data_IF_631748218881
#
_entry.id   IF_631748218881
#
_cell.length_a   1.000
_cell.length_b   1.000
_cell.length_c   1.000
_cell.angle_alpha   90.00
_cell.angle_beta   90.00
_cell.angle_gamma   90.00
#
_symmetry.space_group_name_H-M   'P 1'
#
loop_
_entity.id
_entity.type
_entity.pdbx_description
1 polymer ?
#
# COMPACT_ATOMS: atom_id res chain seq x y z
N UNK A 1 -94.96 -13.11 -60.67
CA UNK A 1 -93.90 -13.63 -61.35
C UNK A 1 -92.89 -12.70 -62.02
N UNK A 2 -92.02 -13.15 -60.67
CA UNK A 2 -89.99 -12.84 -61.28
C UNK A 2 -89.57 -13.65 -61.27
N UNK A 3 -88.88 -13.72 -62.53
CA UNK A 3 -88.04 -14.75 -62.86
C UNK A 3 -86.32 -14.02 -62.29
N UNK A 4 -85.92 -15.31 -61.26
CA UNK A 4 -84.63 -15.00 -60.60
C UNK A 4 -84.07 -15.57 -61.97
N UNK A 5 -82.85 -15.05 -62.50
CA UNK A 5 -81.91 -15.80 -63.57
C UNK A 5 -80.75 -15.86 -62.66
N UNK A 6 -80.42 -17.44 -62.66
CA UNK A 6 -78.95 -18.04 -62.01
C UNK A 6 -77.74 -17.40 -62.71
N UNK A 7 -77.01 -16.69 -61.34
CA UNK A 7 -75.59 -16.28 -61.32
C UNK A 7 -74.43 -17.24 -61.75
N UNK A 8 -74.06 -17.09 -63.31
CA UNK A 8 -72.77 -18.28 -63.55
C UNK A 8 -71.36 -17.78 -62.33
N UNK A 9 -71.15 -19.38 -62.27
CA UNK A 9 -69.80 -18.86 -61.38
C UNK A 9 -68.81 -18.22 -62.41
N UNK A 10 -67.92 -17.27 -61.61
CA UNK A 10 -67.12 -16.53 -61.84
C UNK A 10 -65.56 -17.57 -62.03
N UNK A 11 -65.16 -17.67 -63.12
CA UNK A 11 -64.13 -18.60 -63.33
C UNK A 11 -62.57 -17.74 -62.33
N UNK A 12 -62.33 -18.52 -61.62
CA UNK A 12 -60.93 -17.63 -60.78
C UNK A 12 -59.80 -18.20 -61.56
N UNK A 13 -59.60 -16.66 -61.97
CA UNK A 13 -58.54 -16.44 -62.61
C UNK A 13 -57.15 -17.53 -62.34
N UNK A 14 -56.40 -18.18 -63.14
CA UNK A 14 -55.44 -19.55 -62.61
C UNK A 14 -54.11 -18.32 -62.36
N UNK A 15 -53.98 -17.11 -62.78
CA UNK A 15 -53.13 -16.22 -62.54
C UNK A 15 -53.01 -15.71 -61.43
N UNK A 16 -54.30 -15.69 -59.94
CA UNK A 16 -54.71 -15.29 -59.11
C UNK A 16 -53.92 -16.98 -58.00
N UNK A 17 -54.05 -17.95 -58.40
CA UNK A 17 -53.87 -19.38 -57.67
C UNK A 17 -51.79 -19.13 -57.79
N UNK A 18 -51.10 -18.68 -58.72
CA UNK A 18 -49.94 -19.02 -59.14
C UNK A 18 -49.10 -17.96 -58.14
N UNK A 19 -50.31 -16.73 -58.27
CA UNK A 19 -49.65 -15.35 -57.15
C UNK A 19 -49.23 -16.24 -56.24
N UNK A 20 -50.20 -16.74 -55.67
CA UNK A 20 -50.82 -17.06 -54.52
C UNK A 20 -49.83 -18.27 -53.53
N UNK A 21 -49.52 -19.31 -54.80
CA UNK A 21 -48.73 -20.01 -54.69
C UNK A 21 -47.06 -19.63 -54.65
N UNK A 22 -46.60 -18.69 -55.16
CA UNK A 22 -45.70 -18.24 -54.68
C UNK A 22 -45.38 -17.39 -53.66
N UNK A 23 -46.56 -16.78 -53.19
CA UNK A 23 -46.46 -16.06 -51.67
C UNK A 23 -46.14 -17.08 -50.85
N UNK A 24 -47.04 -18.27 -51.08
CA UNK A 24 -47.17 -19.41 -49.72
C UNK A 24 -45.56 -20.43 -50.22
N UNK A 25 -45.15 -20.11 -50.99
CA UNK A 25 -43.49 -21.10 -51.14
C UNK A 25 -42.70 -19.99 -50.44
N UNK A 26 -42.85 -18.89 -50.97
CA UNK A 26 -42.10 -17.99 -50.68
C UNK A 26 -41.85 -17.47 -48.97
N UNK A 27 -43.16 -16.84 -48.92
CA UNK A 27 -43.52 -16.79 -47.29
C UNK A 27 -43.06 -17.95 -46.67
N UNK A 28 -43.24 -19.25 -47.03
CA UNK A 28 -42.74 -20.30 -46.45
C UNK A 28 -41.40 -20.68 -46.24
N UNK A 29 -40.64 -20.21 -47.27
CA UNK A 29 -39.43 -20.58 -47.55
C UNK A 29 -38.77 -19.50 -46.61
N UNK A 30 -39.35 -18.35 -46.33
CA UNK A 30 -38.65 -17.33 -45.41
C UNK A 30 -39.11 -17.31 -44.04
N UNK A 31 -40.08 -18.43 -43.69
CA UNK A 31 -40.85 -18.87 -42.43
C UNK A 31 -39.69 -19.74 -41.51
N UNK A 32 -38.89 -20.84 -42.87
CA UNK A 32 -38.58 -21.62 -42.61
C UNK A 32 -36.80 -21.25 -42.20
N UNK A 33 -36.24 -20.14 -42.69
CA UNK A 33 -34.80 -19.99 -42.51
C UNK A 33 -34.69 -19.15 -41.49
N UNK A 34 -35.51 -18.27 -40.86
CA UNK A 34 -36.20 -17.48 -39.78
C UNK A 34 -36.21 -18.49 -38.56
N UNK A 35 -37.02 -19.58 -38.82
CA UNK A 35 -37.04 -20.57 -37.84
C UNK A 35 -35.73 -21.23 -37.93
N UNK A 36 -35.28 -21.67 -38.47
CA UNK A 36 -33.64 -22.47 -38.14
C UNK A 36 -32.77 -21.42 -37.77
N UNK A 37 -32.77 -20.36 -38.03
CA UNK A 37 -32.14 -19.32 -37.38
C UNK A 37 -31.80 -19.24 -36.22
N UNK A 38 -33.63 -19.28 -35.62
CA UNK A 38 -34.20 -19.08 -33.89
C UNK A 38 -33.64 -19.80 -33.29
N UNK A 39 -33.18 -21.42 -33.67
CA UNK A 39 -33.03 -22.80 -32.98
C UNK A 39 -31.50 -22.64 -32.86
N UNK A 40 -30.83 -21.64 -34.18
CA UNK A 40 -29.21 -22.17 -33.41
C UNK A 40 -28.78 -20.75 -33.22
N UNK A 41 -29.68 -19.38 -32.60
CA UNK A 41 -28.96 -18.06 -32.47
C UNK A 41 -29.60 -17.50 -30.97
N UNK A 42 -29.67 -16.97 -30.57
CA UNK A 42 -30.13 -16.06 -29.69
C UNK A 42 -29.70 -14.88 -29.26
N UNK A 43 -30.53 -13.63 -29.86
CA UNK A 43 -30.19 -12.88 -29.89
C UNK A 43 -31.04 -11.68 -28.35
N UNK A 44 -30.03 -10.79 -28.39
CA UNK A 44 -30.91 -9.67 -27.68
C UNK A 44 -30.49 -8.30 -28.38
N UNK A 45 -31.08 -6.93 -27.76
CA UNK A 45 -30.73 -5.75 -28.03
C UNK A 45 -30.57 -4.95 -26.82
N UNK A 46 -30.54 -5.47 -25.63
CA UNK A 46 -30.95 -5.33 -24.40
C UNK A 46 -28.97 -5.37 -23.76
N UNK A 47 -28.37 -4.87 -24.49
CA UNK A 47 -26.82 -4.82 -24.35
C UNK A 47 -26.28 -3.80 -24.20
N UNK A 48 -24.99 -3.35 -24.00
CA UNK A 48 -23.78 -2.68 -23.63
C UNK A 48 -23.14 -2.62 -23.79
N UNK A 49 -22.22 -1.84 -24.13
CA UNK A 49 -20.54 -1.70 -23.76
C UNK A 49 -20.11 -1.33 -22.68
N UNK A 50 -19.49 -2.06 -21.74
CA UNK A 50 -18.43 -1.52 -20.45
C UNK A 50 -17.16 -1.61 -20.52
N UNK A 51 -16.31 -1.19 -19.84
CA UNK A 51 -15.30 -0.58 -19.66
C UNK A 51 -14.76 -0.43 -18.14
N UNK A 52 -13.83 -0.78 -17.34
CA UNK A 52 -13.63 -0.46 -16.07
C UNK A 52 -13.19 0.84 -15.34
N UNK A 53 -14.17 1.21 -14.84
CA UNK A 53 -13.80 2.76 -14.26
C UNK A 53 -13.14 3.03 -12.93
N UNK A 54 -12.14 3.71 -12.98
CA UNK A 54 -10.99 4.08 -11.67
C UNK A 54 -11.89 5.47 -11.39
N UNK A 55 -12.35 5.99 -9.55
CA UNK A 55 -12.31 6.77 -9.56
C UNK A 55 -11.33 7.61 -8.87
N UNK A 56 -10.85 8.81 -9.04
CA UNK A 56 -10.40 9.53 -8.48
C UNK A 56 -10.32 10.16 -7.06
N UNK A 57 -10.02 9.73 -6.66
CA UNK A 57 -10.56 10.48 -5.41
C UNK A 57 -9.22 10.89 -4.51
N UNK A 58 -9.65 12.05 -3.44
CA UNK A 58 -8.78 13.19 -2.61
C UNK A 58 -8.35 12.17 -1.61
N UNK A 59 -6.64 11.70 -1.38
CA UNK A 59 -6.67 11.38 -0.17
C UNK A 59 -6.91 11.80 1.31
N UNK A 60 -6.22 13.69 0.99
CA UNK A 60 -6.10 14.66 2.06
C UNK A 60 -7.09 15.86 1.51
N UNK A 61 -7.50 16.43 2.93
CA UNK A 61 -8.34 17.66 2.12
C UNK A 61 -7.67 19.19 2.43
N UNK A 62 -8.54 19.59 1.32
CA UNK A 62 -7.57 21.03 0.99
C UNK A 62 -8.26 21.85 -0.25
N UNK A 63 -7.57 22.45 -0.20
CA UNK A 63 -8.25 23.65 -1.56
C UNK A 63 -7.44 22.88 -2.60
N UNK A 64 -8.51 23.15 -3.76
CA UNK A 64 -7.63 22.77 -5.26
C UNK A 64 -7.31 24.50 -5.88
N UNK A 65 -5.79 24.08 -5.81
CA UNK A 65 -4.85 24.88 -6.48
C UNK A 65 -4.47 25.14 -7.80
N UNK A 66 -4.89 23.90 -8.68
CA UNK A 66 -4.56 23.90 -10.28
C UNK A 66 -5.57 22.91 -10.25
N UNK A 67 -6.03 22.97 -11.43
CA UNK A 67 -6.50 21.49 -12.51
C UNK A 67 -5.64 21.53 -13.58
N UNK A 68 -4.77 20.20 -13.90
CA UNK A 68 -4.06 19.88 -15.33
C UNK A 68 -4.73 19.06 -16.07
N UNK A 69 -5.69 19.04 -16.23
CA UNK A 69 -6.18 17.99 -16.99
C UNK A 69 -7.89 18.39 -17.02
N UNK A 70 -7.89 18.13 -18.73
CA UNK A 70 -9.21 18.36 -19.39
C UNK A 70 -10.13 17.25 -19.57
N UNK A 71 -11.44 17.63 -19.73
CA UNK A 71 -12.14 16.40 -20.57
C UNK A 71 -12.28 15.38 -21.51
N UNK A 72 -11.76 14.07 -21.20
CA UNK A 72 -11.55 13.47 -22.50
C UNK A 72 -10.13 13.31 -22.53
N UNK A 73 -9.32 14.03 -21.62
CA UNK A 73 -8.02 14.08 -21.76
C UNK A 73 -7.35 12.50 -21.93
N UNK A 74 -6.41 12.15 -22.85
CA UNK A 74 -5.55 10.87 -22.39
C UNK A 74 -4.71 11.10 -21.27
N UNK A 75 -4.76 10.26 -20.26
CA UNK A 75 -3.82 10.30 -18.81
C UNK A 75 -3.19 8.63 -19.22
N UNK A 76 -2.13 9.13 -17.94
CA UNK A 76 -0.74 8.10 -18.04
C UNK A 76 -0.83 8.26 -16.44
N UNK A 77 -0.97 6.55 -16.09
CA UNK A 77 -0.76 6.21 -14.50
C UNK A 77 0.65 7.10 -14.16
N UNK A 78 0.24 8.11 -13.03
CA UNK A 78 1.26 8.65 -12.15
C UNK A 78 1.31 10.42 -12.58
N UNK A 79 0.52 10.44 -13.59
CA UNK A 79 0.00 11.76 -14.38
C UNK A 79 -0.34 12.51 -13.05
N UNK A 80 0.20 13.51 -13.23
CA UNK A 80 -0.73 14.51 -12.05
C UNK A 80 -1.95 15.47 -12.88
N UNK A 81 -3.44 15.09 -12.10
CA UNK A 81 -4.19 15.60 -12.70
C UNK A 81 -4.92 16.54 -12.17
N UNK A 82 -4.67 16.93 -10.96
CA UNK A 82 -4.52 17.96 -9.70
C UNK A 82 -3.86 18.79 -8.69
N UNK A 83 -3.64 19.98 -7.98
CA UNK A 83 -3.06 20.22 -7.23
C UNK A 83 -3.74 20.80 -6.12
N UNK A 84 -3.19 20.53 -5.08
CA UNK A 84 -4.32 20.64 -3.56
C UNK A 84 -3.09 21.85 -3.29
N UNK A 85 -3.31 22.75 -2.54
CA UNK A 85 -2.60 23.31 -1.64
C UNK A 85 -1.84 23.04 -0.85
N UNK A 86 -0.28 22.89 -0.79
CA UNK A 86 0.70 22.39 0.24
C UNK A 86 1.10 23.07 0.93
N UNK A 87 1.09 24.44 0.96
CA UNK A 87 1.88 25.49 1.67
C UNK A 87 1.75 24.88 3.36
N UNK A 88 0.69 23.82 4.03
CA UNK A 88 0.34 23.28 5.35
C UNK A 88 1.42 22.73 5.66
N UNK A 89 1.44 21.29 4.32
CA UNK A 89 1.89 20.41 4.08
C UNK A 89 3.15 20.29 4.35
N UNK A 90 3.63 21.29 3.49
CA UNK A 90 5.21 21.76 3.59
C UNK A 90 5.82 22.81 4.69
N UNK A 91 4.76 23.25 5.20
CA UNK A 91 5.48 23.96 6.48
C UNK A 91 5.45 22.68 7.46
N UNK A 92 4.52 21.80 7.57
CA UNK A 92 4.85 20.23 8.41
C UNK A 92 6.11 20.09 8.17
N UNK A 93 6.14 19.65 6.85
CA UNK A 93 7.32 19.46 6.58
C UNK A 93 8.68 19.52 7.22
N UNK A 94 8.75 20.69 6.91
CA UNK A 94 9.96 21.72 7.74
C UNK A 94 9.83 21.25 9.34
N UNK A 95 8.84 21.86 9.79
CA UNK A 95 8.29 21.54 11.39
C UNK A 95 9.80 20.28 11.97
N UNK A 96 8.93 19.25 11.05
CA UNK A 96 9.60 17.80 11.19
C UNK A 96 11.09 17.62 11.04
N UNK A 97 10.93 17.63 9.97
CA UNK A 97 12.87 18.18 9.80
C UNK A 97 13.56 18.68 10.73
N UNK A 98 13.19 19.83 11.22
CA UNK A 98 14.04 21.17 12.17
C UNK A 98 14.00 19.99 13.54
N UNK A 99 12.62 19.30 13.80
CA UNK A 99 12.90 18.66 15.04
C UNK A 99 13.84 17.33 14.58
N UNK A 100 13.94 16.61 13.80
CA UNK A 100 15.09 15.59 13.20
C UNK A 100 16.44 16.27 13.29
N UNK A 101 16.47 17.80 13.12
CA UNK A 101 17.95 18.27 13.24
C UNK A 101 18.45 18.21 14.74
N UNK A 102 17.10 18.54 15.14
CA UNK A 102 17.61 18.97 16.63
C UNK A 102 17.94 17.82 17.57
N UNK A 103 16.85 16.49 17.39
CA UNK A 103 17.42 15.17 17.85
C UNK A 103 19.24 14.54 17.01
N UNK A 104 19.52 14.42 16.26
CA UNK A 104 20.52 14.62 15.62
C UNK A 104 21.81 15.61 16.28
N UNK A 105 21.65 16.81 16.58
CA UNK A 105 22.24 17.67 17.54
C UNK A 105 22.27 17.03 18.93
N UNK A 106 21.04 16.54 19.20
CA UNK A 106 21.07 16.12 21.00
C UNK A 106 22.04 14.48 21.03
N UNK A 107 22.07 13.95 20.31
CA UNK A 107 23.03 12.48 19.57
C UNK A 107 24.55 13.22 19.83
N UNK A 108 24.67 14.23 19.12
CA UNK A 108 26.24 14.73 18.98
C UNK A 108 26.79 14.81 20.58
N UNK A 109 25.42 15.98 21.68
CA UNK A 109 25.87 16.13 22.69
C UNK A 109 26.31 15.09 23.97
N UNK A 110 25.12 13.80 23.62
CA UNK A 110 25.19 12.37 23.93
C UNK A 110 26.82 11.76 24.02
N UNK A 111 26.97 11.89 22.66
CA UNK A 111 28.57 11.40 22.27
C UNK A 111 29.82 12.15 23.13
N UNK A 112 29.52 13.32 22.81
CA UNK A 112 30.61 14.39 23.78
C UNK A 112 30.74 14.17 25.13
N UNK A 113 29.73 13.64 25.67
CA UNK A 113 29.37 13.65 27.28
C UNK A 113 29.62 12.05 27.69
N UNK A 114 29.42 11.42 26.87
CA UNK A 114 30.10 9.65 26.78
C UNK A 114 32.00 9.91 26.60
N UNK A 115 32.33 10.04 25.69
CA UNK A 115 33.56 10.56 25.41
C UNK A 115 34.25 11.25 26.96
N UNK A 116 33.58 12.30 27.10
CA UNK A 116 34.55 12.60 28.56
C UNK A 116 34.24 12.12 29.51
N UNK A 117 32.86 10.98 29.97
CA UNK A 117 32.73 10.11 31.20
C UNK A 117 34.14 8.92 30.62
N UNK A 118 34.44 8.51 29.80
CA UNK A 118 35.54 7.88 29.23
C UNK A 118 36.84 8.00 29.58
N UNK A 119 36.94 9.56 29.49
CA UNK A 119 38.36 10.15 29.49
C UNK A 119 38.42 10.19 31.25
N UNK A 120 37.11 10.49 31.88
CA UNK A 120 37.38 10.30 33.84
C UNK A 120 37.25 8.55 34.29
N UNK A 121 37.44 7.87 33.56
CA UNK A 121 37.70 6.54 33.69
C UNK A 121 39.49 6.60 33.41
N UNK A 122 39.91 7.05 32.31
CA UNK A 122 41.65 6.78 32.06
C UNK A 122 41.76 7.62 33.49
N UNK A 123 41.52 8.57 33.98
CA UNK A 123 42.16 9.46 34.50
C UNK A 123 42.11 8.79 35.99
N UNK A 124 41.10 8.20 36.40
CA UNK A 124 41.15 7.44 37.59
C UNK A 124 41.89 6.37 37.53
N UNK A 125 41.90 5.23 36.46
CA UNK A 125 42.76 4.42 36.47
C UNK A 125 44.38 4.75 36.37
N UNK A 126 44.82 6.15 35.92
CA UNK A 126 45.73 6.25 36.09
C UNK A 126 46.60 6.28 37.60
N UNK A 127 45.73 7.29 38.61
CA UNK A 127 45.38 6.80 40.14
C UNK A 127 45.90 5.83 40.36
N UNK A 128 45.01 4.89 40.08
CA UNK A 128 45.39 3.83 41.16
C UNK A 128 46.90 3.19 40.41
N UNK A 129 47.42 3.62 39.17
CA UNK A 129 48.91 2.86 38.51
C UNK A 129 49.88 3.88 39.13
N UNK A 130 49.65 5.00 39.88
CA UNK A 130 50.62 6.06 40.75
C UNK A 130 50.87 4.99 41.92
N UNK A 131 49.28 4.65 42.81
CA UNK A 131 49.00 4.18 43.79
C UNK A 131 49.78 2.46 43.98
N UNK A 132 49.97 2.03 42.64
CA UNK A 132 50.69 0.84 42.39
C UNK A 132 52.32 0.69 42.49
N UNK A 133 52.94 1.98 41.73
CA UNK A 133 53.99 1.97 41.97
C UNK A 133 54.54 2.47 43.32
N UNK A 134 53.84 3.54 44.05
CA UNK A 134 54.20 3.41 45.61
C UNK A 134 53.92 2.65 46.66
N UNK A 135 52.77 1.75 46.44
CA UNK A 135 53.04 -0.11 46.93
C UNK A 135 54.03 -0.72 46.49
N UNK A 136 54.85 -0.99 45.13
CA UNK A 136 55.98 -1.47 44.79
C UNK A 136 57.22 -1.02 45.63
N UNK A 137 57.02 0.59 45.67
CA UNK A 137 58.38 1.13 46.74
C UNK A 137 58.47 0.64 48.06
N UNK A 138 56.97 0.71 48.48
CA UNK A 138 56.95 0.06 49.90
C UNK A 138 57.59 -1.08 50.07
N UNK A 139 57.09 -1.94 49.16
CA UNK A 139 57.66 -3.21 49.25
C UNK A 139 59.06 -3.39 49.27
N UNK A 140 59.54 -2.34 48.94
CA UNK A 140 60.89 -2.73 49.00
C UNK A 140 62.05 -2.24 50.11
N UNK A 141 60.87 -0.97 51.06
CA UNK A 141 61.16 -0.63 52.34
C UNK A 141 61.22 -1.81 53.11
N UNK A 142 59.60 -2.54 52.52
CA UNK A 142 59.15 -3.86 53.66
C UNK A 142 60.48 -4.92 53.71
N UNK A 143 60.73 -5.53 52.59
CA UNK A 143 61.62 -6.19 51.99
C UNK A 143 63.32 -6.16 53.07
N UNK A 144 63.59 -4.47 53.05
CA UNK A 144 65.00 -4.38 53.54
C UNK A 144 64.88 -4.03 54.93
N UNK A 145 63.58 -3.60 55.76
CA UNK A 145 63.63 -3.44 56.89
C UNK A 145 63.51 -4.98 57.87
N UNK A 146 62.84 -6.03 56.99
CA UNK A 146 62.76 -7.26 57.08
C UNK A 146 64.40 -8.20 57.09
N UNK A 147 65.43 -8.20 56.36
CA UNK A 147 66.62 -8.25 56.62
C UNK A 147 67.18 -8.10 57.46
N UNK A 148 66.77 -6.23 57.57
CA UNK A 148 67.89 -5.93 58.82
C UNK A 148 67.35 -6.82 60.15
N UNK A 149 65.65 -6.81 60.56
CA UNK A 149 65.23 -7.13 61.15
C UNK A 149 65.54 -8.57 61.67
N UNK A 150 65.89 -9.80 60.96
CA UNK A 150 66.48 -10.84 60.67
C UNK A 150 67.79 -11.20 61.41
N UNK A 151 68.97 -10.12 60.40
CA UNK A 151 69.53 -9.85 60.89
C UNK A 151 70.46 -9.59 62.68
N UNK A 152 69.46 -8.86 62.85
CA UNK A 152 70.05 -7.85 64.20
C UNK A 152 68.79 -9.37 65.14
N UNK A 153 67.96 -9.92 64.79
CA UNK A 153 67.30 -10.91 65.66
C UNK A 153 68.44 -11.93 65.99
N UNK A 154 69.30 -12.30 65.37
CA UNK A 154 70.27 -13.12 65.75
C UNK A 154 71.51 -12.77 66.22
N UNK A 155 71.96 -11.13 65.96
CA UNK A 155 73.09 -10.74 66.38
C UNK A 155 72.52 -10.34 68.17
N UNK A 156 71.26 -10.32 68.41
CA UNK A 156 70.73 -9.97 70.10
C UNK A 156 70.35 -11.22 70.82
N UNK A 157 70.44 -12.37 70.22
CA UNK A 157 70.95 -13.72 71.00
C UNK A 157 72.15 -13.79 71.18
N UNK A 158 73.21 -13.31 70.48
CA UNK A 158 74.33 -13.36 70.41
C UNK A 158 75.17 -12.85 71.38
N UNK A 159 74.21 -11.82 72.44
CA UNK A 159 74.47 -10.77 72.73
C UNK A 159 75.71 -9.73 72.35
N UNK A 160 75.61 -9.61 70.70
CA UNK A 160 76.32 -8.81 70.26
C UNK A 160 76.01 -7.35 70.01
N UNK A 161 74.74 -6.81 70.85
CA UNK A 161 74.05 -5.62 70.35
C UNK A 161 72.67 -5.49 71.86
N UNK A 162 72.83 -4.40 71.46
CA UNK A 162 71.65 -3.74 72.52
C UNK A 162 70.43 -4.27 72.50
N UNK A 163 69.74 -4.43 73.61
CA UNK A 163 68.24 -4.50 73.27
C UNK A 163 67.09 -3.21 72.63
N UNK A 164 68.05 -2.18 72.65
CA UNK A 164 67.23 -0.82 72.59
C UNK A 164 67.58 -0.74 70.83
N UNK A 165 68.99 -0.92 70.38
CA UNK A 165 69.20 -1.51 68.87
C UNK A 165 68.31 -2.20 68.18
N UNK A 166 67.80 -3.56 68.98
CA UNK A 166 66.66 -4.39 67.93
C UNK A 166 65.16 -4.19 68.33
N UNK A 167 65.13 -3.02 69.30
CA UNK A 167 63.77 -2.55 69.84
C UNK A 167 63.47 -1.76 68.36
N UNK A 168 64.79 -0.60 68.42
CA UNK A 168 64.72 0.21 66.72
C UNK A 168 64.63 -0.48 65.37
N UNK A 169 65.06 -1.96 65.28
CA UNK A 169 64.80 -2.45 64.08
C UNK A 169 63.26 -3.07 63.72
N UNK A 170 62.86 -3.47 65.37
CA UNK A 170 61.41 -4.52 65.09
C UNK A 170 60.69 -3.24 64.56
N UNK A 171 60.94 -1.69 65.29
CA UNK A 171 59.80 -0.58 65.37
C UNK A 171 59.80 0.00 63.60
N UNK A 172 61.26 -0.21 62.99
CA UNK A 172 61.58 0.33 61.92
C UNK A 172 60.58 -0.77 60.93
N UNK A 173 60.87 -2.17 60.79
CA UNK A 173 60.22 -3.08 60.10
C UNK A 173 58.03 -3.28 60.42
N UNK A 174 57.83 -2.79 61.56
CA UNK A 174 56.38 -2.39 61.74
C UNK A 174 56.15 -1.24 60.98
N UNK A 175 56.77 -0.50 61.63
CA UNK A 175 56.31 0.69 60.36
C UNK A 175 56.04 0.71 59.18
N UNK A 176 57.05 0.08 58.85
CA UNK A 176 57.09 -0.28 57.17
C UNK A 176 55.71 -1.15 56.72
N UNK A 177 55.59 -2.33 57.18
CA UNK A 177 54.29 -3.29 57.45
C UNK A 177 53.26 -2.37 57.42
N UNK A 178 53.07 -1.46 58.13
CA UNK A 178 51.89 -0.09 58.14
C UNK A 178 51.26 0.54 57.01
N UNK A 179 52.66 0.97 56.63
CA UNK A 179 52.77 2.07 55.77
C UNK A 179 52.01 1.40 54.46
N UNK A 180 52.48 -0.32 53.89
CA UNK A 180 52.15 -1.14 53.24
C UNK A 180 50.65 -1.26 53.19
N UNK A 181 50.13 -1.57 54.21
CA UNK A 181 48.63 -1.57 54.53
C UNK A 181 47.94 -0.64 54.30
N UNK A 182 48.56 1.13 54.73
CA UNK A 182 47.80 2.60 54.11
C UNK A 182 47.82 2.36 52.82
N UNK A 183 49.01 1.94 52.04
CA UNK A 183 48.96 2.05 50.70
C UNK A 183 47.88 0.93 50.15
N UNK A 184 47.87 -0.31 50.59
CA UNK A 184 46.69 -1.31 50.56
C UNK A 184 45.49 -0.78 50.18
N UNK A 185 45.16 -0.05 51.80
CA UNK A 185 44.13 0.64 51.51
C UNK A 185 43.36 2.04 50.63
N UNK A 186 44.91 2.60 50.45
CA UNK A 186 44.31 4.03 49.36
C UNK A 186 44.06 3.10 48.06
N UNK A 187 44.88 1.68 47.92
CA UNK A 187 44.32 0.86 46.33
C UNK A 187 42.68 1.04 46.32
N UNK A 188 42.73 0.11 47.65
CA UNK A 188 41.46 -0.58 47.57
C UNK A 188 39.96 0.96 47.10
N UNK A 189 40.20 2.18 48.04
CA UNK A 189 40.19 3.01 47.62
C UNK A 189 39.42 4.03 46.41
N UNK A 190 40.74 3.65 45.52
CA UNK A 190 40.85 4.25 44.78
C UNK A 190 40.04 3.27 43.33
N UNK A 191 40.39 2.22 43.67
CA UNK A 191 39.75 0.97 42.80
C UNK A 191 38.11 1.02 43.03
N UNK A 192 37.59 1.15 44.14
CA UNK A 192 36.26 1.68 44.22
C UNK A 192 35.34 2.70 43.76
N UNK A 193 36.05 3.87 43.58
CA UNK A 193 36.00 4.96 43.06
C UNK A 193 35.98 5.33 41.21
N UNK A 194 36.95 4.25 40.94
CA UNK A 194 37.25 3.83 39.18
C UNK A 194 36.56 3.19 39.23
N UNK A 195 35.14 2.13 40.08
CA UNK A 195 34.09 1.39 39.87
C UNK A 195 32.48 2.44 39.58
N UNK A 196 32.75 3.06 40.05
CA UNK A 196 31.49 4.30 40.42
C UNK A 196 31.65 5.05 39.33
N UNK A 197 33.02 5.64 39.00
CA UNK A 197 33.12 6.05 37.32
C UNK A 197 32.10 5.76 35.97
N UNK A 198 33.20 4.00 36.17
CA UNK A 198 32.97 3.44 35.20
C UNK A 198 31.38 3.20 34.97
N UNK A 199 30.79 2.59 36.20
CA UNK A 199 29.16 2.63 35.94
C UNK A 199 27.96 3.99 35.71
N UNK A 200 29.32 4.88 35.82
CA UNK A 200 28.24 6.60 35.69
C UNK A 200 28.57 6.52 34.11
N UNK A 201 29.64 5.91 33.45
CA UNK A 201 30.00 6.23 32.11
C UNK A 201 29.40 5.26 31.37
N UNK A 202 28.52 4.04 32.40
CA UNK A 202 27.82 3.09 31.50
C UNK A 202 26.64 3.56 31.01
N UNK A 203 26.03 4.60 32.11
CA UNK A 203 24.75 4.95 32.06
C UNK A 203 24.90 6.31 30.93
N UNK A 204 25.82 7.34 31.18
CA UNK A 204 25.68 8.12 30.05
C UNK A 204 26.17 7.82 28.86
N UNK A 205 26.52 6.34 28.39
CA UNK A 205 27.16 5.61 26.97
C UNK A 205 25.02 5.18 26.85
N UNK A 206 24.37 4.53 27.89
CA UNK A 206 23.05 4.63 27.56
C UNK A 206 22.50 5.45 26.80
N UNK A 207 22.45 7.09 27.28
CA UNK A 207 21.68 8.05 26.54
C UNK A 207 21.88 8.05 25.02
N UNK A 208 23.65 7.45 24.33
CA UNK A 208 23.37 7.47 22.79
C UNK A 208 22.44 6.64 22.19
N UNK A 209 22.04 5.66 23.28
CA UNK A 209 20.67 4.63 22.80
C UNK A 209 19.54 5.05 22.55
N UNK A 210 19.28 5.66 23.74
CA UNK A 210 17.77 6.35 23.68
C UNK A 210 17.84 7.52 22.40
N UNK A 211 19.39 8.52 22.60
CA UNK A 211 18.80 9.13 21.49
C UNK A 211 19.40 9.00 19.75
N UNK A 212 19.46 7.66 19.90
CA UNK A 212 19.21 7.03 18.63
C UNK A 212 18.19 6.46 17.98
N UNK A 213 17.31 6.06 19.60
CA UNK A 213 15.36 5.63 19.44
C UNK A 213 14.64 6.74 18.68
N UNK A 214 15.38 8.02 18.84
CA UNK A 214 14.52 9.67 19.31
C UNK A 214 14.90 9.69 18.18
N UNK A 215 15.84 9.73 17.25
CA UNK A 215 15.90 9.93 15.74
C UNK A 215 15.45 9.14 14.95
N UNK A 216 15.29 7.58 14.79
CA UNK A 216 14.72 6.89 14.52
C UNK A 216 12.82 6.95 14.11
N UNK A 217 12.18 7.38 15.87
CA UNK A 217 10.85 8.04 15.36
C UNK A 217 10.86 9.36 15.08
N UNK A 218 12.15 10.60 14.96
CA UNK A 218 12.21 11.80 13.82
C UNK A 218 12.24 11.52 12.37
N UNK A 219 12.75 10.37 12.29
CA UNK A 219 12.55 10.07 10.95
C UNK A 219 11.19 9.77 10.37
N UNK A 220 10.77 8.77 10.97
CA UNK A 220 9.21 8.39 10.79
C UNK A 220 8.35 9.50 10.44
N UNK A 221 8.84 10.22 11.84
CA UNK A 221 7.52 12.03 11.31
C UNK A 221 7.87 12.19 10.11
N UNK A 222 9.10 12.41 10.10
CA UNK A 222 9.86 13.28 8.45
C UNK A 222 8.66 12.57 7.27
N UNK A 223 8.79 11.20 7.08
CA UNK A 223 8.52 10.23 6.12
C UNK A 223 6.75 10.31 6.15
N UNK A 224 6.43 10.46 7.16
CA UNK A 224 4.63 10.56 7.18
C UNK A 224 4.41 12.16 6.88
N UNK A 225 5.43 13.33 7.24
CA UNK A 225 5.24 14.39 6.90
C UNK A 225 5.18 14.60 5.12
N UNK A 226 6.10 14.02 4.47
CA UNK A 226 6.68 13.48 3.14
C UNK A 226 6.04 12.83 2.19
N UNK A 227 4.87 11.82 2.63
CA UNK A 227 3.91 11.04 2.30
C UNK A 227 2.84 11.83 1.97
N UNK A 228 2.58 12.45 3.16
CA UNK A 228 1.30 13.87 3.04
C UNK A 228 1.19 14.58 2.60
N UNK A 229 2.58 15.53 2.24
CA UNK A 229 2.85 16.26 1.38
C UNK A 229 2.70 15.86 -0.21
N UNK A 230 3.14 14.38 -0.52
CA UNK A 230 2.86 13.75 -1.60
C UNK A 230 1.41 13.85 -2.13
N UNK A 231 0.94 13.49 -1.11
CA UNK A 231 -0.91 13.71 -1.63
C UNK A 231 -1.65 14.72 -2.22
N UNK A 232 -0.63 16.22 -1.45
CA UNK A 232 -1.44 17.29 -2.38
C UNK A 232 -1.13 16.97 -3.81
N UNK A 233 -0.52 16.80 -4.60
CA UNK A 233 -0.68 15.73 -6.42
C UNK A 233 -1.26 14.85 -6.11
N UNK A 234 -2.44 15.03 -6.68
CA UNK A 234 -3.23 13.78 -6.96
C UNK A 234 -3.06 13.24 -8.66
N UNK A 235 -2.66 12.26 -8.14
CA UNK A 235 -2.06 11.71 -9.86
C UNK A 235 -3.07 10.57 -10.48
N UNK A 236 -2.76 9.83 -11.83
CA UNK A 236 -3.86 9.18 -12.19
C UNK A 236 -3.61 7.74 -11.43
N UNK A 237 -4.80 6.88 -11.33
CA UNK A 237 -4.16 5.40 -10.75
C UNK A 237 -3.70 4.50 -11.44
N UNK A 238 -4.32 5.13 -13.12
CA UNK A 238 -4.43 3.82 -14.01
C UNK A 238 -4.18 4.28 -15.61
N UNK A 239 -3.84 3.76 -16.41
CA UNK A 239 -3.69 4.86 -18.04
C UNK A 239 -5.39 4.55 -18.51
N UNK A 240 -5.41 5.96 -18.92
CA UNK A 240 -7.04 5.78 -19.40
C UNK A 240 -7.46 7.42 -20.25
N UNK A 241 -8.79 7.04 -19.95
CA UNK A 241 -9.32 8.61 -20.31
C UNK A 241 -10.10 9.10 -19.30
N UNK A 242 -9.95 10.11 -19.10
CA UNK A 242 -10.61 11.36 -17.69
C UNK A 242 -11.89 11.67 -18.40
N UNK A 243 -13.12 11.40 -17.42
CA UNK A 243 -14.04 11.56 -17.63
C UNK A 243 -14.29 13.37 -17.56
N UNK A 244 -15.71 13.31 -17.39
CA UNK A 244 -15.91 15.05 -16.91
C UNK A 244 -15.43 15.52 -15.77
N UNK A 245 -14.67 16.41 -15.72
CA UNK A 245 -13.88 16.89 -14.70
C UNK A 245 -14.86 17.93 -13.64
N UNK A 246 -15.47 17.66 -12.86
CA UNK A 246 -16.49 18.63 -12.17
C UNK A 246 -15.69 19.41 -10.77
N UNK A 247 -14.80 19.72 -11.07
CA UNK A 247 -13.57 20.12 -9.88
C UNK A 247 -12.94 21.65 -10.42
N UNK A 248 -13.15 22.59 -9.74
CA UNK A 248 -12.46 23.86 -10.54
C UNK A 248 -11.37 24.36 -9.30
N UNK A 249 -10.15 25.03 -9.99
CA UNK A 249 -9.54 25.76 -8.96
C UNK A 249 -10.29 27.02 -8.19
N UNK A 250 -9.78 26.71 -6.77
CA UNK A 250 -10.14 27.13 -5.49
C UNK A 250 -11.24 26.77 -4.74
N UNK A 251 -12.18 25.17 -5.13
CA UNK A 251 -13.03 24.05 -4.43
C UNK A 251 -12.43 23.62 -3.60
N UNK A 252 -12.83 23.53 -2.57
CA UNK A 252 -12.54 22.76 -1.30
C UNK A 252 -12.85 21.13 -1.31
N UNK A 253 -11.67 20.61 -1.42
CA UNK A 253 -12.06 18.83 -1.39
C UNK A 253 -11.79 18.60 0.52
N UNK A 254 -12.52 17.43 0.44
CA UNK A 254 -12.49 16.53 1.49
C UNK A 254 -11.57 15.08 1.44
N UNK A 255 -10.66 14.38 2.57
CA UNK A 255 -10.62 13.49 2.23
C UNK A 255 -11.20 12.16 1.79
N UNK A 256 -11.18 11.39 0.78
CA UNK A 256 -12.21 10.48 0.19
C UNK A 256 -13.20 11.16 -0.26
N UNK A 257 -13.49 12.44 -0.56
CA UNK A 257 -14.30 12.26 -2.01
C UNK A 257 -13.75 12.21 -2.89
N UNK A 258 -14.17 11.58 -4.03
CA UNK A 258 -14.11 11.05 -5.44
C UNK A 258 -14.56 12.47 -6.46
N UNK A 259 -13.75 13.15 -7.19
CA UNK A 259 -13.84 14.49 -7.44
C UNK A 259 -14.35 13.88 -9.38
N UNK A 260 -13.64 13.35 -10.16
CA UNK A 260 -13.90 12.33 -11.40
C UNK A 260 -12.93 11.30 -11.43
N UNK A 261 -13.27 10.72 -12.78
CA UNK A 261 -13.26 9.18 -13.11
C UNK A 261 -12.39 8.66 -14.47
N UNK A 262 -10.89 8.04 -14.54
CA UNK A 262 -10.75 7.41 -15.24
C UNK A 262 -11.40 6.48 -15.60
N UNK A 263 -11.78 6.62 -17.16
CA UNK A 263 -12.36 5.21 -17.77
C UNK A 263 -10.93 4.19 -17.86
N UNK A 264 -10.83 3.27 -18.17
CA UNK A 264 -9.84 2.27 -18.58
C UNK A 264 -9.49 2.15 -19.61
N UNK A 265 -8.49 2.09 -20.38
CA UNK A 265 -8.24 1.71 -22.24
C UNK A 265 -8.47 -0.01 -22.47
N UNK A 266 -7.50 -0.57 -21.44
CA UNK A 266 -7.21 -1.59 -21.62
C UNK A 266 -8.19 -2.72 -21.51
N UNK A 267 -9.26 -3.03 -20.88
CA UNK A 267 -10.35 -3.78 -21.12
C UNK A 267 -11.36 -3.40 -21.36
N UNK A 268 -12.65 -3.70 -22.44
CA UNK A 268 -13.89 -3.35 -22.68
C UNK A 268 -14.36 -4.96 -22.90
N UNK A 269 -15.61 -4.21 -22.64
CA UNK A 269 -16.34 -6.43 -22.77
C UNK A 269 -17.92 -5.61 -22.80
N UNK A 270 -19.03 -6.51 -23.49
CA UNK A 270 -20.17 -6.19 -23.37
C UNK A 270 -20.91 -6.69 -22.17
N UNK A 271 -21.80 -6.20 -21.69
CA UNK A 271 -22.81 -7.16 -20.62
C UNK A 271 -24.34 -6.59 -21.46
N UNK A 272 -24.50 -8.10 -21.86
CA UNK A 272 -26.10 -8.71 -22.47
C UNK A 272 -26.71 -9.17 -21.73
N UNK A 273 -28.30 -8.42 -21.64
CA UNK A 273 -29.23 -8.89 -20.92
C UNK A 273 -30.14 -10.06 -21.50
N UNK A 274 -30.12 -11.41 -21.76
CA UNK A 274 -30.79 -12.78 -22.25
C UNK A 274 -31.82 -12.86 -21.11
N UNK A 275 -32.94 -13.20 -21.49
CA UNK A 275 -34.01 -13.43 -20.73
C UNK A 275 -33.82 -15.01 -20.40
N UNK A 276 -34.12 -15.16 -18.69
CA UNK A 276 -34.26 -16.69 -18.21
C UNK A 276 -34.60 -17.81 -19.24
N UNK A 277 -35.56 -17.39 -19.93
CA UNK A 277 -36.08 -18.47 -21.30
C UNK A 277 -34.73 -18.53 -22.23
N UNK A 278 -33.58 -17.93 -22.66
CA UNK A 278 -32.89 -17.98 -23.81
C UNK A 278 -31.16 -18.82 -22.59
N UNK A 279 -31.33 -18.64 -21.45
CA UNK A 279 -30.11 -19.14 -20.75
C UNK A 279 -29.69 -20.59 -20.70
N UNK A 280 -30.99 -21.41 -20.66
CA UNK A 280 -31.01 -22.91 -20.87
C UNK A 280 -30.08 -23.12 -22.04
N UNK A 281 -29.73 -22.81 -22.96
CA UNK A 281 -29.06 -23.38 -24.26
C UNK A 281 -27.84 -22.59 -24.15
N UNK A 282 -27.42 -21.62 -23.47
CA UNK A 282 -26.38 -20.73 -23.85
C UNK A 282 -24.96 -21.32 -22.73
N UNK A 283 -24.29 -21.47 -23.12
CA UNK A 283 -22.51 -21.78 -22.15
C UNK A 283 -21.63 -21.12 -22.66
N UNK A 284 -21.00 -21.29 -21.81
CA UNK A 284 -19.28 -20.20 -21.56
C UNK A 284 -18.35 -20.87 -22.70
N UNK A 285 -17.81 -19.94 -23.56
CA UNK A 285 -17.34 -20.21 -24.73
C UNK A 285 -17.83 -19.96 -25.98
N UNK A 286 -19.33 -20.11 -26.18
CA UNK A 286 -19.58 -19.86 -27.27
C UNK A 286 -19.19 -18.46 -28.00
N UNK A 287 -19.38 -18.59 -29.11
CA UNK A 287 -19.23 -17.86 -30.24
C UNK A 287 -20.57 -16.45 -30.38
N UNK A 288 -19.77 -15.02 -30.20
CA UNK A 288 -20.99 -14.52 -30.56
C UNK A 288 -20.65 -12.78 -31.22
N UNK A 289 -21.37 -12.39 -32.01
CA UNK A 289 -21.85 -11.94 -33.05
C UNK A 289 -21.92 -10.36 -32.08
N UNK A 290 -21.39 -9.48 -32.29
CA UNK A 290 -21.17 -8.52 -31.84
C UNK A 290 -21.75 -7.15 -32.93
N UNK A 291 -22.56 -6.19 -33.21
CA UNK A 291 -23.20 -5.09 -33.56
C UNK A 291 -23.55 -4.15 -32.76
N UNK A 292 -22.65 -2.90 -33.40
CA UNK A 292 -22.63 -1.90 -32.08
C UNK A 292 -23.40 -0.78 -33.26
N UNK A 293 -24.16 0.39 -32.73
CA UNK A 293 -25.66 0.91 -33.29
C UNK A 293 -24.42 2.34 -33.94
N UNK A 294 -23.49 2.16 -33.48
CA UNK A 294 -22.40 3.51 -33.88
C UNK A 294 -21.62 2.86 -35.21
N UNK A 295 -21.36 1.99 -35.33
CA UNK A 295 -20.65 0.76 -36.16
C UNK A 295 -21.33 0.15 -37.42
N UNK A 296 -22.48 0.56 -37.42
CA UNK A 296 -23.49 -0.41 -38.63
C UNK A 296 -23.08 -1.37 -39.46
N UNK A 297 -21.99 -1.03 -39.86
CA UNK A 297 -21.59 -2.08 -41.41
C UNK A 297 -20.14 -2.92 -40.63
N UNK A 298 -19.97 -3.23 -39.68
CA UNK A 298 -18.57 -3.61 -38.70
C UNK A 298 -19.39 -4.54 -37.38
N UNK A 299 -18.85 -6.11 -37.92
CA UNK A 299 -19.56 -6.68 -36.59
C UNK A 299 -18.01 -7.08 -36.22
N UNK A 300 -18.37 -7.11 -35.22
CA UNK A 300 -17.33 -7.46 -33.91
C UNK A 300 -17.63 -8.83 -33.20
N UNK A 301 -16.27 -9.75 -33.20
CA UNK A 301 -16.38 -11.02 -32.66
C UNK A 301 -16.19 -11.33 -31.32
N UNK A 302 -16.92 -11.90 -30.80
CA UNK A 302 -16.63 -11.88 -29.02
C UNK A 302 -16.85 -13.61 -28.99
N UNK A 303 -17.02 -13.82 -27.38
CA UNK A 303 -16.97 -15.02 -26.94
C UNK A 303 -17.66 -14.62 -25.73
N UNK A 304 -18.48 -15.75 -24.91
CA UNK A 304 -19.63 -15.35 -23.75
C UNK A 304 -18.09 -15.85 -22.78
N UNK A 305 -18.09 -15.10 -22.31
CA UNK A 305 -16.74 -15.33 -20.80
C UNK A 305 -17.84 -15.80 -19.71
N UNK A 306 -18.69 -15.11 -19.16
CA UNK A 306 -19.25 -15.21 -17.68
C UNK A 306 -20.76 -15.47 -17.72
N UNK A 307 -21.60 -15.78 -17.32
CA UNK A 307 -22.84 -15.78 -16.60
C UNK A 307 -22.82 -14.87 -15.21
N UNK A 308 -23.61 -13.89 -14.91
CA UNK A 308 -23.77 -13.59 -13.76
C UNK A 308 -24.49 -14.43 -12.56
N UNK A 309 -23.92 -14.51 -11.74
CA UNK A 309 -24.42 -15.09 -10.84
C UNK A 309 -25.87 -15.25 -10.00
N UNK A 310 -26.44 -13.86 -10.63
CA UNK A 310 -28.10 -13.32 -10.11
C UNK A 310 -28.58 -12.61 -11.04
N UNK A 311 -29.88 -12.57 -10.84
CA UNK A 311 -30.64 -11.43 -12.28
C UNK A 311 -30.42 -10.15 -11.64
N UNK A 312 -30.79 -9.43 -12.56
CA UNK A 312 -30.53 -8.04 -12.77
C UNK A 312 -31.31 -7.31 -11.61
N UNK A 313 -32.49 -8.06 -11.15
CA UNK A 313 -33.39 -7.53 -10.49
C UNK A 313 -32.65 -7.97 -9.40
N UNK A 314 -32.27 -8.93 -8.77
CA UNK A 314 -31.52 -9.00 -7.69
C UNK A 314 -30.55 -8.01 -6.81
N UNK A 315 -29.95 -7.59 -8.25
CA UNK A 315 -28.56 -6.50 -7.87
C UNK A 315 -28.85 -5.32 -7.86
N UNK A 316 -30.35 -5.24 -7.94
CA UNK A 316 -30.31 -3.48 -8.30
C UNK A 316 -30.92 -2.91 -6.85
N UNK A 317 -30.49 -1.76 -6.88
CA UNK A 317 -30.76 -1.00 -5.31
C UNK A 317 -31.78 -0.72 -4.82
N UNK A 318 -32.87 -1.17 -5.17
CA UNK A 318 -34.04 -1.21 -4.71
C UNK A 318 -34.54 -2.57 -5.64
N UNK A 319 -34.20 -3.83 -4.82
CA UNK A 319 -35.20 -4.74 -5.98
C UNK A 319 -37.00 -4.65 -5.69
N UNK A 320 -37.14 -4.96 -7.05
CA UNK A 320 -38.61 -4.84 -7.01
C UNK A 320 -39.51 -5.51 -5.55
N UNK A 321 -40.15 -5.23 -5.01
CA UNK A 321 -40.44 -5.77 -3.67
C UNK A 321 -42.66 -5.70 -4.16
N UNK A 322 -42.97 -6.91 -4.09
CA UNK A 322 -44.22 -6.79 -4.13
C UNK A 322 -45.02 -6.98 -2.67
N UNK A 323 -45.58 -5.25 -2.59
CA UNK A 323 -45.96 -5.20 -1.34
C UNK A 323 -47.13 -5.77 -0.68
N UNK A 324 -47.92 -6.30 -2.20
CA UNK A 324 -49.02 -6.57 -2.54
C UNK A 324 -49.66 -7.69 -1.85
N UNK A 325 -48.85 -8.51 -1.54
CA UNK A 325 -48.93 -10.17 -1.16
C UNK A 325 -49.28 -11.24 -2.60
N UNK A 326 -49.83 -10.76 -4.24
CA UNK A 326 -49.54 -11.29 -4.53
C UNK A 326 -48.48 -11.58 -5.70
N UNK A 327 -48.24 -12.74 -5.90
CA UNK A 327 -46.59 -12.53 -6.82
C UNK A 327 -47.20 -12.83 -8.05
N UNK A 328 -46.67 -11.97 -8.88
CA UNK A 328 -46.58 -11.77 -10.53
C UNK A 328 -45.24 -12.24 -11.03
N UNK A 329 -45.07 -13.80 -12.21
CA UNK A 329 -43.88 -14.08 -12.48
C UNK A 329 -44.11 -13.15 -13.62
N UNK A 330 -42.88 -13.08 -13.70
CA UNK A 330 -41.97 -11.96 -14.86
C UNK A 330 -41.04 -12.47 -15.34
N UNK A 331 -40.51 -12.69 -16.33
CA UNK A 331 -39.27 -12.85 -17.04
C UNK A 331 -38.22 -12.50 -16.81
N UNK A 332 -37.39 -13.06 -15.70
CA UNK A 332 -36.13 -12.22 -15.28
C UNK A 332 -34.80 -12.35 -16.14
N UNK A 333 -34.22 -11.24 -16.35
CA UNK A 333 -32.60 -11.14 -16.98
C UNK A 333 -31.93 -11.47 -16.31
N UNK A 334 -30.85 -11.99 -17.32
CA UNK A 334 -29.47 -12.53 -16.59
C UNK A 334 -28.50 -11.84 -17.40
N UNK A 335 -27.28 -10.91 -16.53
CA UNK A 335 -26.16 -10.39 -17.48
C UNK A 335 -25.40 -11.69 -18.19
N UNK A 336 -25.07 -11.53 -19.11
CA UNK A 336 -24.03 -12.55 -19.65
C UNK A 336 -22.84 -11.41 -20.04
N UNK A 337 -21.86 -11.67 -19.35
CA UNK A 337 -20.18 -10.88 -20.11
C UNK A 337 -19.72 -11.58 -21.30
N UNK A 338 -19.27 -11.01 -22.33
CA UNK A 338 -18.52 -11.28 -23.50
C UNK A 338 -17.81 -10.44 -24.01
N UNK A 339 -16.36 -11.30 -24.22
CA UNK A 339 -15.08 -10.42 -24.53
C UNK A 339 -15.13 -10.74 -26.09
N UNK A 340 -14.60 -9.59 -26.42
CA UNK A 340 -14.24 -9.57 -27.87
C UNK A 340 -12.55 -10.21 -28.04
N UNK A 341 -12.96 -10.68 -29.01
CA UNK A 341 -11.80 -12.20 -29.38
C UNK A 341 -10.84 -11.63 -30.51
N UNK A 342 -10.97 -10.41 -30.92
CA UNK A 342 -9.84 -9.98 -32.06
C UNK A 342 -9.80 -8.67 -31.14
N UNK A 343 -8.85 -8.57 -30.54
CA UNK A 343 -7.80 -7.93 -30.09
C UNK A 343 -7.39 -6.52 -31.01
N UNK A 344 -6.93 -7.48 -32.25
CA UNK A 344 -6.54 -6.13 -33.20
C UNK A 344 -7.22 -5.52 -34.15
N UNK A 345 -8.27 -5.35 -33.98
CA UNK A 345 -9.43 -4.75 -34.21
C UNK A 345 -9.33 -3.13 -33.91
N UNK A 346 -9.04 -2.50 -35.01
CA UNK A 346 -8.84 -0.99 -35.20
C UNK A 346 -9.68 -0.63 -34.56
N UNK A 347 -10.99 -0.71 -34.81
CA UNK A 347 -12.05 -0.23 -34.28
C UNK A 347 -12.63 -0.41 -32.87
N UNK A 348 -12.13 -1.28 -32.13
CA UNK A 348 -12.32 -1.58 -30.75
C UNK A 348 -11.84 0.00 -30.16
N UNK A 349 -10.90 0.26 -30.45
CA UNK A 349 -10.29 1.67 -29.78
C UNK A 349 -10.96 2.64 -29.58
N UNK A 350 -12.01 2.58 -30.64
CA UNK A 350 -13.50 3.42 -31.16
C UNK A 350 -14.35 3.62 -30.01
N UNK A 351 -14.48 1.90 -29.61
CA UNK A 351 -15.26 1.99 -28.93
C UNK A 351 -15.59 2.64 -27.40
N UNK A 352 -16.89 3.19 -27.07
CA UNK A 352 -16.94 3.77 -25.34
C UNK A 352 -17.82 3.14 -24.84
N UNK A 353 -17.41 3.24 -23.17
CA UNK A 353 -18.64 2.36 -22.36
C UNK A 353 -19.75 3.46 -22.51
N UNK A 354 -20.77 2.55 -22.71
CA UNK A 354 -22.26 2.72 -22.62
C UNK A 354 -22.50 2.81 -24.03
N UNK A 355 -22.10 2.77 -25.11
CA UNK A 355 -22.66 2.16 -26.66
C UNK A 355 -23.51 1.48 -26.38
N UNK A 356 -24.87 1.52 -27.32
CA UNK A 356 -25.90 -0.02 -27.18
C UNK A 356 -25.28 -1.17 -28.54
N UNK A 357 -25.46 -1.83 -27.99
CA UNK A 357 -25.28 -2.97 -28.82
C UNK A 357 -26.22 -4.01 -29.21
N UNK A 358 -26.36 -4.69 -30.62
CA UNK A 358 -27.06 -6.31 -30.27
C UNK A 358 -26.49 -7.38 -30.49
N UNK A 359 -26.71 -8.32 -29.45
CA UNK A 359 -25.92 -9.11 -29.65
C UNK A 359 -26.47 -10.82 -29.97
N UNK A 360 -25.35 -11.19 -30.68
CA UNK A 360 -26.22 -12.78 -31.33
C UNK A 360 -24.75 -13.83 -30.85
N UNK A 361 -26.02 -14.63 -30.32
CA UNK A 361 -25.29 -15.93 -29.59
C UNK A 361 -24.98 -17.09 -30.29
N UNK A 362 -24.26 -17.62 -30.87
CA UNK A 362 -24.45 -19.08 -31.84
C UNK A 362 -24.61 -19.93 -30.88
N UNK A 363 -25.52 -20.73 -30.90
CA UNK A 363 -25.54 -21.97 -30.16
C UNK A 363 -25.19 -23.50 -31.07
N UNK A 364 -24.36 -23.69 -30.66
CA UNK A 364 -23.59 -25.11 -31.21
C UNK A 364 -24.25 -26.31 -30.97
#
# INVERSE_FOLDING_TARGET
>A
MSNQTPEAPKKKSKRFVIILLVLIVGGGAFGITKYIHALHHEETDDAQVEANISPVISRISGYVQEVRVRDNQHVKKGDTLLLLDDRDLSLKLKQTEAALATAQSNLGSARSSSTAATANIASSQASINTIDAQIETAKVNLWRATLDFNRYQNLVKDHSITQQQFEEVSAAKQTAERQLEVLAGQKKQAASQTHAVSSQSLATSSQIGIAHSVIAQRKVDVDEAKLNLSYAAVTAPADGVVSKVNVQPGQYLQAGQSTFSIVLNDEIWVVANFKETQYKKMQVGQAVSVHVDAFDAHEFKGKVSSFAPATGARFALLPPDNASGNFVKVVQRLPVKIEFTDANDALLKRLRAGLNVDVDVHLD
#
